data_IF_415528606832
#
_entry.id   IF_415528606832
#
_cell.length_a   1.000
_cell.length_b   1.000
_cell.length_c   1.000
_cell.angle_alpha   90.00
_cell.angle_beta   90.00
_cell.angle_gamma   90.00
#
_symmetry.space_group_name_H-M   'P 1'
#
loop_
_entity.id
_entity.type
_entity.pdbx_description
1 polymer ?
#
# COMPACT_ATOMS: atom_id res chain seq x y z
N UNK A 1 71.95 -36.88 -16.01
CA UNK A 1 70.68 -35.99 -17.26
C UNK A 1 71.29 -34.78 -17.75
N UNK A 2 70.80 -33.94 -18.83
CA UNK A 2 71.75 -33.49 -18.89
C UNK A 2 71.13 -32.20 -18.66
N UNK A 3 71.76 -30.56 -18.56
CA UNK A 3 71.18 -29.47 -18.36
C UNK A 3 69.78 -28.89 -19.05
N UNK A 4 70.02 -29.37 -20.24
CA UNK A 4 69.01 -29.58 -21.18
C UNK A 4 67.33 -30.04 -20.94
N UNK A 5 67.55 -31.07 -20.35
CA UNK A 5 66.57 -31.89 -19.90
C UNK A 5 65.81 -31.49 -18.74
N UNK A 6 66.19 -30.88 -17.81
CA UNK A 6 65.71 -30.24 -16.93
C UNK A 6 65.43 -28.68 -16.97
N UNK A 7 65.67 -28.36 -17.74
CA UNK A 7 65.32 -26.80 -18.51
C UNK A 7 63.97 -26.91 -19.43
N UNK A 8 63.82 -28.12 -19.75
CA UNK A 8 62.49 -28.65 -20.49
C UNK A 8 61.11 -28.92 -19.76
N UNK A 9 61.67 -29.81 -18.48
CA UNK A 9 61.05 -30.01 -17.61
C UNK A 9 60.28 -28.54 -16.52
N UNK A 10 61.11 -27.56 -16.46
CA UNK A 10 60.95 -26.47 -15.66
C UNK A 10 60.12 -25.80 -16.72
N UNK A 11 60.60 -25.93 -17.96
CA UNK A 11 59.85 -24.91 -18.76
C UNK A 11 58.00 -25.72 -19.32
N UNK A 12 58.40 -26.73 -19.25
CA UNK A 12 56.68 -27.43 -19.15
C UNK A 12 55.53 -27.43 -17.63
N UNK A 13 56.79 -27.31 -16.93
CA UNK A 13 56.09 -26.76 -15.57
C UNK A 13 55.70 -25.61 -15.51
N UNK A 14 56.19 -24.60 -15.87
CA UNK A 14 55.35 -23.10 -16.02
C UNK A 14 54.41 -22.99 -17.11
N UNK A 15 54.56 -23.54 -17.91
CA UNK A 15 53.15 -23.16 -18.83
C UNK A 15 52.05 -24.03 -18.59
N UNK A 16 51.95 -25.20 -17.61
CA UNK A 16 51.26 -25.68 -17.11
C UNK A 16 50.33 -25.72 -16.36
N UNK A 17 51.15 -24.64 -15.55
CA UNK A 17 50.99 -23.52 -14.12
C UNK A 17 50.21 -22.09 -14.34
N UNK A 18 50.68 -21.80 -15.75
CA UNK A 18 49.40 -20.92 -16.03
C UNK A 18 48.09 -21.15 -16.90
N UNK A 19 47.62 -22.60 -16.46
CA UNK A 19 46.45 -22.77 -16.92
C UNK A 19 45.79 -23.23 -15.64
N UNK A 20 45.61 -22.32 -14.71
CA UNK A 20 44.58 -22.42 -13.37
C UNK A 20 44.00 -21.43 -13.57
N UNK A 21 43.02 -21.19 -15.11
CA UNK A 21 41.80 -20.27 -15.15
C UNK A 21 40.78 -20.99 -14.06
N UNK A 22 40.92 -20.24 -13.34
CA UNK A 22 39.51 -20.51 -12.33
C UNK A 22 38.30 -20.68 -13.07
N UNK A 23 37.74 -21.94 -13.30
CA UNK A 23 37.07 -22.06 -14.43
C UNK A 23 35.89 -20.97 -14.65
N UNK A 24 35.35 -20.13 -13.32
CA UNK A 24 35.06 -18.81 -13.19
C UNK A 24 36.12 -17.59 -13.38
N UNK A 25 36.16 -17.18 -13.89
CA UNK A 25 37.35 -15.96 -13.91
C UNK A 25 36.96 -14.57 -13.00
N UNK A 26 37.17 -13.82 -12.64
CA UNK A 26 36.71 -12.64 -12.36
C UNK A 26 36.10 -11.81 -12.82
N UNK A 27 34.78 -11.46 -12.31
CA UNK A 27 34.04 -10.97 -12.45
C UNK A 27 32.99 -11.33 -13.88
N UNK A 28 33.25 -12.56 -13.75
CA UNK A 28 32.11 -13.69 -15.12
C UNK A 28 30.59 -13.28 -14.29
N UNK A 29 30.51 -13.38 -13.25
CA UNK A 29 29.24 -13.01 -12.45
C UNK A 29 28.59 -11.55 -12.25
N UNK A 30 29.00 -10.54 -12.99
CA UNK A 30 29.19 -9.07 -12.21
C UNK A 30 27.82 -8.64 -12.68
N UNK A 31 26.86 -9.46 -13.82
CA UNK A 31 26.05 -8.95 -14.33
C UNK A 31 24.82 -9.71 -13.31
N UNK A 32 24.80 -10.65 -13.06
CA UNK A 32 23.90 -11.42 -11.63
C UNK A 32 24.06 -10.82 -10.64
N UNK A 33 25.54 -10.09 -9.92
CA UNK A 33 25.73 -9.63 -8.95
C UNK A 33 24.62 -8.41 -8.84
N UNK A 34 24.77 -7.62 -9.61
CA UNK A 34 24.19 -6.60 -9.82
C UNK A 34 22.42 -6.65 -9.87
N UNK A 35 21.96 -7.84 -10.25
CA UNK A 35 20.82 -7.85 -9.98
C UNK A 35 20.17 -8.31 -8.69
N UNK A 36 20.84 -9.21 -7.97
CA UNK A 36 20.98 -9.88 -6.50
C UNK A 36 21.11 -8.36 -5.60
N UNK A 37 22.33 -7.54 -5.84
CA UNK A 37 22.10 -6.13 -5.22
C UNK A 37 20.39 -5.36 -5.35
N UNK A 38 20.41 -5.17 -6.57
CA UNK A 38 18.75 -4.53 -6.43
C UNK A 38 17.72 -5.22 -5.86
N UNK A 39 17.88 -6.35 -5.73
CA UNK A 39 16.85 -7.46 -4.91
C UNK A 39 17.37 -7.13 -3.79
N UNK A 40 18.44 -7.05 -3.31
CA UNK A 40 19.00 -6.69 -1.65
C UNK A 40 18.36 -6.02 -1.84
N UNK A 41 18.81 -4.43 -2.02
CA UNK A 41 18.20 -3.25 -1.85
C UNK A 41 16.56 -3.08 -1.79
N UNK A 42 16.13 -3.80 -2.35
CA UNK A 42 14.34 -3.59 -2.07
C UNK A 42 14.32 -4.38 -0.77
N UNK A 43 14.59 -5.08 -0.37
CA UNK A 43 14.54 -6.11 1.09
C UNK A 43 14.45 -5.29 2.21
N UNK A 44 15.56 -3.87 2.02
CA UNK A 44 15.95 -2.99 3.10
C UNK A 44 15.27 -1.38 2.94
N UNK A 45 14.44 -1.67 1.57
CA UNK A 45 13.75 -0.54 1.01
C UNK A 45 12.16 -0.23 1.83
N UNK A 46 11.79 0.84 2.38
CA UNK A 46 10.35 0.95 2.57
C UNK A 46 10.48 1.76 1.34
N UNK A 47 8.95 1.51 0.57
CA UNK A 47 8.72 2.34 -0.26
C UNK A 47 7.50 2.58 0.31
N UNK A 48 7.13 4.39 -0.38
CA UNK A 48 6.23 5.21 0.41
C UNK A 48 4.87 4.22 0.33
N UNK A 49 3.74 4.06 1.15
CA UNK A 49 2.45 3.60 1.29
C UNK A 49 2.03 4.34 0.01
N UNK A 50 1.36 3.46 -0.77
CA UNK A 50 0.72 3.91 -1.77
C UNK A 50 -0.67 4.80 -1.15
N UNK A 51 -0.90 6.15 -1.92
CA UNK A 51 -2.10 6.98 -1.11
C UNK A 51 -2.93 6.44 -1.83
N UNK A 52 -4.07 6.54 -1.17
CA UNK A 52 -5.63 6.32 -1.63
C UNK A 52 -6.05 7.32 -1.26
N UNK A 53 -6.11 7.73 -2.91
CA UNK A 53 -7.46 9.40 -2.90
C UNK A 53 -8.89 8.58 -2.33
N UNK A 54 -8.97 9.83 -1.36
CA UNK A 54 -10.42 9.83 -0.77
C UNK A 54 -11.26 10.35 -1.38
N UNK A 55 -11.06 11.28 -2.69
CA UNK A 55 -11.98 12.00 -3.52
C UNK A 55 -13.26 11.73 -3.55
N UNK A 56 -13.68 9.99 -3.73
CA UNK A 56 -14.74 9.97 -4.00
C UNK A 56 -15.83 9.72 -3.00
N UNK A 57 -14.90 9.48 -1.65
CA UNK A 57 -15.31 9.61 -0.29
C UNK A 57 -15.64 11.16 0.30
N UNK A 58 -15.16 11.89 -0.11
CA UNK A 58 -14.86 13.59 -0.14
C UNK A 58 -16.50 13.94 -0.80
N UNK A 59 -16.95 13.88 -2.14
CA UNK A 59 -17.93 13.68 -2.62
C UNK A 59 -19.09 13.43 -2.32
N UNK A 60 -19.09 11.87 -1.96
CA UNK A 60 -19.88 11.16 -1.06
C UNK A 60 -20.60 11.90 -0.10
N UNK A 61 -19.59 12.73 0.87
CA UNK A 61 -20.04 13.09 1.91
C UNK A 61 -20.82 14.58 1.47
N UNK A 62 -19.87 15.16 0.88
CA UNK A 62 -20.79 16.92 0.28
C UNK A 62 -21.79 16.65 -0.12
N UNK A 63 -22.27 15.38 -0.91
CA UNK A 63 -23.93 15.55 -1.15
C UNK A 63 -24.79 15.12 -0.37
N UNK A 64 -24.12 14.25 0.60
CA UNK A 64 -25.20 13.83 2.44
C UNK A 64 -25.45 15.08 2.76
N UNK A 65 -24.28 15.86 2.76
CA UNK A 65 -24.74 17.01 3.60
C UNK A 65 -25.65 18.01 2.68
N UNK A 66 -25.78 18.47 1.29
CA UNK A 66 -26.41 19.53 0.68
C UNK A 66 -27.67 18.19 0.64
N UNK A 67 -27.96 17.36 1.05
CA UNK A 67 -29.31 16.82 0.67
C UNK A 67 -29.63 16.90 2.12
N UNK A 68 -29.08 16.97 3.38
CA UNK A 68 -29.72 17.28 4.65
C UNK A 68 -29.85 19.01 4.94
N UNK A 69 -29.03 19.61 3.98
CA UNK A 69 -29.35 21.07 4.06
C UNK A 69 -31.50 21.61 3.59
N UNK A 70 -31.66 20.59 2.74
CA UNK A 70 -32.88 20.64 1.27
C UNK A 70 -33.97 20.10 2.13
N UNK A 71 -33.62 18.91 2.73
CA UNK A 71 -34.48 18.03 3.41
C UNK A 71 -35.74 19.13 4.37
N UNK A 72 -36.64 18.37 4.89
CA UNK A 72 -37.70 18.98 5.58
C UNK A 72 -37.35 18.69 7.03
N UNK A 73 -37.59 20.03 7.87
CA UNK A 73 -37.12 20.25 9.40
C UNK A 73 -37.70 19.08 10.39
N UNK A 74 -38.82 18.67 9.96
CA UNK A 74 -39.52 17.25 10.56
C UNK A 74 -37.97 15.87 10.32
N UNK A 75 -37.40 15.62 9.26
CA UNK A 75 -36.78 14.90 9.35
C UNK A 75 -35.40 14.77 9.46
N UNK A 76 -35.06 16.43 9.84
CA UNK A 76 -33.60 16.92 10.21
C UNK A 76 -33.44 16.64 11.65
N UNK A 77 -34.68 16.85 12.32
CA UNK A 77 -35.25 16.31 13.91
C UNK A 77 -35.62 15.08 14.55
N UNK A 78 -35.30 14.14 13.45
CA UNK A 78 -34.71 12.49 13.64
C UNK A 78 -34.27 12.51 14.11
N UNK A 79 -32.66 13.29 14.03
CA UNK A 79 -31.24 13.27 14.19
C UNK A 79 -30.50 13.74 15.55
N UNK A 80 -31.82 14.72 15.65
CA UNK A 80 -31.72 15.23 17.33
C UNK A 80 -32.88 15.21 18.02
N UNK A 81 -32.38 14.72 19.29
CA UNK A 81 -33.15 13.87 20.27
C UNK A 81 -33.96 15.04 21.55
N UNK A 82 -32.62 16.06 21.59
CA UNK A 82 -33.05 17.71 22.35
C UNK A 82 -32.65 18.72 21.50
N UNK A 83 -33.38 19.53 21.27
CA UNK A 83 -33.38 21.48 21.10
C UNK A 83 -32.27 21.98 21.55
N UNK A 84 -31.22 20.97 22.40
CA UNK A 84 -30.15 21.74 23.08
C UNK A 84 -28.73 20.73 22.15
N UNK A 85 -29.07 19.85 21.36
CA UNK A 85 -28.06 19.25 20.42
C UNK A 85 -27.43 18.10 21.04
N UNK A 86 -27.36 17.83 22.02
CA UNK A 86 -26.64 16.76 23.05
C UNK A 86 -26.73 15.16 22.75
N UNK A 87 -28.06 14.88 22.00
CA UNK A 87 -28.81 13.80 22.18
C UNK A 87 -28.62 13.14 20.13
N UNK A 88 -27.91 12.49 19.74
CA UNK A 88 -27.81 11.91 18.63
C UNK A 88 -28.05 10.53 18.42
N UNK A 89 -29.39 10.22 18.28
CA UNK A 89 -29.78 8.85 18.07
C UNK A 89 -28.68 7.67 17.83
N UNK A 90 -28.36 6.57 17.76
CA UNK A 90 -27.07 6.06 17.35
C UNK A 90 -27.86 5.00 16.16
N UNK A 91 -29.05 4.36 17.04
CA UNK A 91 -29.92 4.07 15.67
C UNK A 91 -31.59 4.49 15.34
N UNK A 92 -31.71 4.15 13.74
CA UNK A 92 -32.44 4.41 13.48
C UNK A 92 -33.98 4.41 14.14
N UNK A 93 -35.04 5.09 13.67
CA UNK A 93 -36.39 4.64 14.01
C UNK A 93 -36.54 2.89 13.91
N UNK A 94 -37.57 2.53 14.55
CA UNK A 94 -38.09 1.15 14.47
C UNK A 94 -38.57 0.93 12.97
N UNK A 95 -38.08 0.11 12.50
CA UNK A 95 -38.47 0.18 10.45
C UNK A 95 -39.71 -0.45 10.64
N UNK A 96 -40.82 0.62 10.13
CA UNK A 96 -42.03 0.34 9.70
C UNK A 96 -42.53 0.31 8.13
N UNK A 97 -41.12 -0.09 7.65
CA UNK A 97 -41.63 -0.05 6.55
C UNK A 97 -40.22 -0.31 5.51
N UNK A 98 -40.22 -1.67 5.05
CA UNK A 98 -39.04 -2.41 4.84
C UNK A 98 -37.74 -1.31 3.84
N UNK A 99 -38.54 -0.93 2.99
CA UNK A 99 -37.98 0.14 1.89
C UNK A 99 -37.09 1.16 1.59
N UNK A 100 -37.35 1.75 3.00
CA UNK A 100 -36.66 3.06 3.76
C UNK A 100 -34.92 2.71 3.80
N UNK A 101 -34.81 1.56 3.65
CA UNK A 101 -33.19 1.09 4.35
C UNK A 101 -32.53 2.33 5.47
N UNK A 102 -33.35 1.74 6.32
CA UNK A 102 -32.68 2.80 7.53
C UNK A 102 -31.65 2.85 8.01
N UNK A 103 -31.38 1.51 8.42
CA UNK A 103 -30.15 0.85 9.03
C UNK A 103 -28.83 1.07 8.49
N UNK A 104 -28.25 0.97 6.72
CA UNK A 104 -27.34 0.99 6.35
C UNK A 104 -27.02 2.62 6.09
N UNK A 105 -28.13 3.56 5.86
CA UNK A 105 -28.05 5.00 5.82
C UNK A 105 -27.90 5.37 7.00
N UNK A 106 -28.33 4.94 7.93
CA UNK A 106 -28.68 6.32 9.27
C UNK A 106 -27.33 6.69 9.78
N UNK A 107 -26.00 6.15 9.47
CA UNK A 107 -24.61 6.59 10.10
C UNK A 107 -24.53 7.83 8.94
N UNK A 108 -24.19 7.60 8.06
CA UNK A 108 -24.35 8.82 6.94
C UNK A 108 -24.70 9.63 7.40
N UNK A 109 -26.35 9.90 7.24
CA UNK A 109 -27.26 11.12 7.55
C UNK A 109 -27.12 11.57 8.91
N UNK A 110 -26.81 10.94 9.91
CA UNK A 110 -26.23 11.32 11.33
C UNK A 110 -25.00 12.30 11.47
N UNK A 111 -24.54 11.87 10.30
CA UNK A 111 -23.41 12.89 10.16
C UNK A 111 -23.13 14.12 9.58
N UNK A 112 -24.42 14.30 8.76
CA UNK A 112 -24.30 14.84 7.88
C UNK A 112 -25.63 15.96 8.45
N UNK A 113 -26.53 15.68 9.42
CA UNK A 113 -27.34 16.09 10.09
C UNK A 113 -26.56 16.73 11.39
N UNK A 114 -25.57 16.32 12.06
CA UNK A 114 -24.72 16.71 12.98
C UNK A 114 -23.86 18.17 12.16
N UNK A 115 -23.24 17.91 11.24
CA UNK A 115 -22.65 19.39 10.68
C UNK A 115 -23.33 19.87 10.22
N UNK A 116 -24.85 19.84 9.99
CA UNK A 116 -25.69 21.31 9.79
C UNK A 116 -25.85 22.12 11.00
N UNK A 117 -25.64 21.32 12.05
CA UNK A 117 -25.66 22.16 13.58
C UNK A 117 -25.06 22.72 14.61
#
# INVERSE_FOLDING_TARGET
MSAATGLFLVLTLIVRLQGADCAIGANANTYEFKRLCKLAALAYSKPAAARTDDAATDSYQKIQRLNMTLIDAAWQDMFKKDKNGKDWPQEPPADTEAQYKWTPFWKDWSAAAKWLS
#
